data_IF_869974389008
#
_entry.id   IF_869974389008
#
_cell.length_a   1.000
_cell.length_b   1.000
_cell.length_c   1.000
_cell.angle_alpha   90.00
_cell.angle_beta   90.00
_cell.angle_gamma   90.00
#
_symmetry.space_group_name_H-M   'P 1'
#
loop_
_entity.id
_entity.type
_entity.pdbx_description
1 polymer ?
#
# COMPACT_ATOMS: atom_id res chain seq x y z
N UNK A 1 -2.05 27.05 -13.57
CA UNK A 1 -1.80 26.27 -15.49
C UNK A 1 -0.86 25.72 -15.27
N UNK A 2 -1.79 24.15 -15.68
CA UNK A 2 -0.99 22.79 -16.18
C UNK A 2 0.45 23.00 -17.51
N UNK A 3 1.59 23.31 -17.18
CA UNK A 3 2.59 22.67 -18.77
C UNK A 3 2.36 22.16 -19.48
N UNK A 4 1.72 22.21 -20.79
CA UNK A 4 1.39 21.59 -22.00
C UNK A 4 2.74 21.52 -22.70
N UNK A 5 3.11 20.47 -23.17
CA UNK A 5 4.49 19.71 -23.71
C UNK A 5 4.03 20.43 -25.28
N UNK A 6 5.04 20.34 -26.18
CA UNK A 6 5.40 21.04 -27.38
C UNK A 6 4.00 20.57 -28.61
N UNK A 7 3.62 19.02 -28.34
CA UNK A 7 2.41 18.52 -28.90
C UNK A 7 0.92 19.40 -28.00
N UNK A 8 0.94 19.94 -26.97
CA UNK A 8 -0.32 20.51 -26.46
C UNK A 8 -0.82 19.00 -25.51
N UNK A 9 0.24 18.23 -24.96
CA UNK A 9 -0.50 17.32 -24.41
C UNK A 9 -0.67 17.59 -23.04
N UNK A 10 -0.98 17.18 -22.15
CA UNK A 10 -1.16 17.44 -20.42
C UNK A 10 -0.42 15.54 -19.84
N UNK A 11 0.77 15.91 -18.81
CA UNK A 11 1.12 14.35 -18.40
C UNK A 11 0.33 13.28 -18.81
N UNK A 12 -1.15 13.41 -18.18
CA UNK A 12 -1.70 12.76 -17.72
C UNK A 12 -2.15 11.73 -18.74
N UNK A 13 -2.19 12.65 -20.65
CA UNK A 13 -2.65 12.11 -21.80
C UNK A 13 -1.27 11.50 -22.55
N UNK A 14 0.15 11.72 -21.89
CA UNK A 14 1.03 11.05 -21.93
C UNK A 14 1.39 9.96 -22.14
N UNK A 15 0.99 9.52 -20.33
CA UNK A 15 1.17 8.31 -19.84
C UNK A 15 -0.10 7.67 -20.46
N UNK A 16 -1.54 8.17 -20.41
CA UNK A 16 -2.08 7.28 -21.76
C UNK A 16 -1.70 6.61 -23.01
N UNK A 17 -0.92 7.46 -23.11
CA UNK A 17 -0.60 7.58 -24.93
C UNK A 17 0.59 6.44 -24.69
N UNK A 18 1.50 6.42 -23.43
CA UNK A 18 2.68 5.44 -23.49
C UNK A 18 1.62 4.01 -23.15
N UNK A 19 0.94 4.14 -22.08
CA UNK A 19 0.35 2.68 -21.75
C UNK A 19 -0.31 2.40 -23.26
N UNK A 20 -0.98 2.58 -23.94
CA UNK A 20 -1.23 2.30 -25.29
C UNK A 20 -0.50 1.75 -26.43
N UNK A 21 0.82 2.78 -25.80
CA UNK A 21 1.66 2.01 -27.04
C UNK A 21 2.21 0.77 -26.57
N UNK A 22 2.50 0.53 -24.73
CA UNK A 22 2.86 -0.80 -24.30
C UNK A 22 2.07 -1.76 -24.43
N UNK A 23 0.96 -1.94 -24.51
CA UNK A 23 -0.33 -2.78 -24.58
C UNK A 23 -0.17 -3.24 -26.28
N UNK A 24 -0.33 -2.27 -27.08
CA UNK A 24 0.10 -2.63 -28.53
C UNK A 24 1.47 -3.80 -28.89
N UNK A 25 2.28 -3.64 -27.96
CA UNK A 25 3.72 -4.17 -28.42
C UNK A 25 3.93 -5.32 -27.49
N UNK A 26 2.83 -5.46 -26.50
CA UNK A 26 2.42 -6.95 -25.88
C UNK A 26 1.18 -7.69 -27.04
N UNK A 27 0.60 -7.15 -27.46
CA UNK A 27 -0.65 -7.57 -28.84
C UNK A 27 0.55 -8.39 -29.23
N UNK A 28 1.18 -7.64 -30.13
CA UNK A 28 2.18 -7.69 -31.13
C UNK A 28 2.99 -9.05 -31.09
N UNK A 29 3.86 -9.33 -29.74
CA UNK A 29 4.35 -9.89 -29.78
C UNK A 29 3.87 -11.09 -29.12
N UNK A 30 2.53 -11.23 -28.72
CA UNK A 30 1.51 -12.25 -28.60
C UNK A 30 0.88 -12.83 -30.00
N UNK A 31 0.83 -12.15 -30.52
CA UNK A 31 0.56 -12.41 -32.17
C UNK A 31 1.94 -13.66 -32.86
N UNK A 32 2.97 -12.89 -32.76
CA UNK A 32 4.02 -13.30 -32.99
C UNK A 32 4.23 -14.94 -32.48
N UNK A 33 4.02 -15.24 -30.87
CA UNK A 33 4.12 -16.12 -30.37
C UNK A 33 2.72 -17.06 -30.59
N UNK A 34 2.00 -16.62 -31.50
CA UNK A 34 0.80 -17.80 -31.84
C UNK A 34 1.34 -17.86 -33.00
N UNK A 35 1.51 -16.86 -33.92
CA UNK A 35 2.22 -17.51 -35.81
C UNK A 35 3.43 -18.73 -35.37
N UNK A 36 4.15 -18.38 -34.39
CA UNK A 36 5.53 -19.03 -34.49
C UNK A 36 4.76 -20.72 -33.75
N UNK A 37 3.73 -20.71 -33.20
CA UNK A 37 2.98 -22.34 -32.64
C UNK A 37 2.35 -22.63 -34.02
N UNK A 38 1.74 -21.97 -34.97
CA UNK A 38 1.52 -22.51 -36.35
C UNK A 38 2.17 -22.90 -37.09
N UNK A 39 2.72 -24.54 -37.05
CA UNK A 39 3.47 -24.72 -37.95
C UNK A 39 2.59 -25.16 -39.40
N UNK A 40 3.01 -24.47 -40.55
CA UNK A 40 3.02 -25.63 -42.30
C UNK A 40 2.69 -26.86 -42.27
N UNK A 41 1.47 -27.42 -41.95
CA UNK A 41 1.59 -29.00 -42.20
C UNK A 41 2.18 -29.54 -43.42
N UNK A 42 3.21 -29.76 -43.51
CA UNK A 42 3.87 -29.99 -44.92
C UNK A 42 3.26 -31.66 -45.00
N UNK A 43 2.89 -32.00 -46.20
CA UNK A 43 2.40 -33.34 -46.40
C UNK A 43 3.91 -33.87 -46.95
N UNK A 44 3.22 -35.06 -45.93
CA UNK A 44 4.36 -36.36 -46.65
C UNK A 44 3.90 -38.04 -46.44
N UNK A 45 3.55 -38.23 -47.28
CA UNK A 45 2.87 -39.45 -47.66
C UNK A 45 3.71 -40.69 -46.46
N UNK A 46 3.59 -42.04 -46.57
CA UNK A 46 3.50 -43.56 -46.52
C UNK A 46 3.49 -43.96 -45.28
N UNK A 47 2.35 -45.12 -45.08
CA UNK A 47 1.97 -46.05 -44.58
C UNK A 47 3.12 -46.94 -44.38
N UNK A 48 3.79 -47.52 -43.03
CA UNK A 48 3.61 -49.11 -43.03
C UNK A 48 3.02 -49.80 -41.53
N UNK A 49 1.63 -50.20 -41.75
CA UNK A 49 1.70 -51.68 -41.62
C UNK A 49 1.86 -51.83 -39.80
N UNK A 50 0.42 -52.63 -40.02
CA UNK A 50 0.30 -53.17 -38.31
C UNK A 50 1.00 -53.81 -37.76
N UNK A 51 1.48 -53.33 -36.38
CA UNK A 51 1.82 -54.27 -35.36
C UNK A 51 0.95 -54.67 -34.08
N UNK A 52 0.50 -55.66 -34.21
CA UNK A 52 -0.76 -56.07 -33.07
C UNK A 52 0.38 -56.01 -32.30
N UNK A 53 0.54 -55.41 -30.97
CA UNK A 53 1.17 -55.71 -29.87
C UNK A 53 -0.20 -55.71 -28.94
N UNK A 54 -0.63 -56.95 -28.62
CA UNK A 54 -1.20 -57.59 -27.78
C UNK A 54 -2.17 -57.29 -27.04
N UNK A 55 -3.23 -56.94 -26.56
CA UNK A 55 -4.13 -56.94 -25.41
C UNK A 55 -3.27 -57.86 -24.77
N UNK A 56 -2.93 -57.58 -23.52
CA UNK A 56 -2.98 -57.99 -22.25
C UNK A 56 -4.48 -57.43 -21.09
N UNK A 57 -4.83 -58.10 -21.16
CA UNK A 57 -5.85 -58.17 -19.70
C UNK A 57 -5.22 -58.28 -18.50
N UNK A 58 -5.65 -56.49 -18.19
CA UNK A 58 -5.52 -56.14 -16.92
C UNK A 58 -7.05 -56.22 -16.05
N UNK A 59 -7.24 -57.37 -15.60
CA UNK A 59 -8.54 -57.40 -14.62
C UNK A 59 -9.12 -56.18 -14.04
N UNK A 60 -10.56 -56.48 -14.28
CA UNK A 60 -11.32 -55.49 -13.23
C UNK A 60 -10.87 -54.85 -11.98
N UNK A 61 -10.41 -55.63 -11.40
CA UNK A 61 -9.37 -55.29 -10.07
C UNK A 61 -8.19 -54.02 -10.56
N UNK A 62 -8.05 -53.79 -11.61
CA UNK A 62 -6.57 -53.45 -11.66
C UNK A 62 -7.06 -51.80 -12.30
N UNK A 63 -8.58 -52.20 -13.26
CA UNK A 63 -9.08 -50.82 -13.80
C UNK A 63 -9.41 -50.08 -12.56
N UNK A 64 -10.42 -50.57 -11.98
CA UNK A 64 -10.94 -49.92 -10.50
C UNK A 64 -9.90 -49.36 -9.58
N UNK A 65 -8.93 -49.81 -9.26
CA UNK A 65 -7.69 -49.21 -8.39
C UNK A 65 -7.08 -47.54 -9.39
N UNK A 66 -6.85 -48.23 -10.32
CA UNK A 66 -6.66 -47.36 -11.30
C UNK A 66 -7.24 -46.02 -11.73
N UNK A 67 -9.00 -46.12 -11.28
CA UNK A 67 -10.13 -45.49 -11.65
C UNK A 67 -10.00 -44.22 -10.37
N UNK A 68 -9.72 -45.34 -8.98
CA UNK A 68 -9.81 -44.59 -7.46
C UNK A 68 -8.82 -44.18 -7.31
N UNK A 69 -7.43 -43.97 -8.37
CA UNK A 69 -6.42 -42.91 -8.25
C UNK A 69 -7.13 -41.69 -8.70
N UNK A 70 -7.70 -41.81 -10.01
CA UNK A 70 -8.01 -41.01 -10.64
C UNK A 70 -8.94 -39.88 -10.10
N UNK A 71 -9.97 -40.76 -9.30
CA UNK A 71 -10.94 -39.68 -8.55
C UNK A 71 -9.96 -39.28 -7.43
N UNK A 72 -9.33 -39.78 -6.97
CA UNK A 72 -8.27 -39.35 -5.67
C UNK A 72 -7.49 -38.28 -6.21
N UNK A 73 -6.89 -38.40 -7.55
CA UNK A 73 -5.70 -36.90 -7.76
C UNK A 73 -7.04 -36.13 -8.47
N UNK A 74 -7.83 -36.31 -8.64
CA UNK A 74 -9.13 -35.43 -9.38
C UNK A 74 -9.20 -34.42 -8.04
N UNK A 75 -9.83 -35.50 -6.96
CA UNK A 75 -9.84 -34.67 -5.92
C UNK A 75 -8.97 -33.95 -5.13
N UNK A 76 -7.82 -34.40 -5.17
CA UNK A 76 -6.09 -33.37 -4.99
C UNK A 76 -6.48 -32.03 -5.42
N UNK A 77 -6.49 -32.12 -6.90
CA UNK A 77 -6.09 -30.96 -7.75
C UNK A 77 -7.49 -29.63 -7.20
N UNK A 78 -8.86 -30.21 -7.07
CA UNK A 78 -9.89 -29.70 -6.47
C UNK A 78 -9.59 -28.84 -5.15
N UNK A 79 -9.05 -29.38 -4.36
CA UNK A 79 -8.84 -29.11 -2.97
C UNK A 79 -7.35 -28.09 -3.02
N UNK A 80 -6.98 -28.15 -4.18
CA UNK A 80 -5.62 -27.42 -4.24
C UNK A 80 -5.46 -25.58 -4.64
N UNK A 81 -6.88 -26.09 -5.85
CA UNK A 81 -7.20 -25.04 -6.17
C UNK A 81 -8.40 -24.58 -4.80
N UNK A 82 -9.29 -25.10 -4.63
CA UNK A 82 -10.04 -24.25 -3.35
C UNK A 82 -9.14 -23.18 -2.12
N UNK A 83 -7.47 -24.00 -2.36
CA UNK A 83 -6.58 -23.66 -0.86
C UNK A 83 -6.09 -22.34 -1.62
N UNK A 84 -5.75 -22.55 -2.93
CA UNK A 84 -5.53 -21.03 -3.81
C UNK A 84 -6.42 -20.16 -3.98
N UNK A 85 -7.35 -20.03 -4.23
CA UNK A 85 -8.72 -19.49 -4.11
C UNK A 85 -9.15 -18.67 -2.73
N UNK A 86 -8.65 -19.57 -1.48
CA UNK A 86 -8.87 -18.79 -0.10
C UNK A 86 -7.87 -18.08 0.05
N UNK A 87 -6.38 -18.64 -0.41
CA UNK A 87 -5.32 -17.72 -0.25
C UNK A 87 -5.17 -16.36 -1.00
N UNK A 88 -5.80 -16.45 -2.46
CA UNK A 88 -5.87 -15.10 -3.23
C UNK A 88 -7.31 -14.22 -2.36
N UNK A 89 -8.03 -14.71 -1.77
CA UNK A 89 -9.17 -14.56 -1.04
C UNK A 89 -8.46 -13.26 0.22
N UNK A 90 -7.62 -14.04 0.58
CA UNK A 90 -7.26 -13.82 2.38
C UNK A 90 -6.39 -12.71 1.94
N UNK A 91 -5.72 -12.64 0.68
CA UNK A 91 -4.94 -11.49 0.76
C UNK A 91 -5.63 -10.18 -0.40
N UNK A 92 -6.37 -10.67 -0.90
CA UNK A 92 -7.47 -9.52 -1.27
C UNK A 92 -8.22 -8.68 0.16
N UNK A 93 -8.39 -9.64 1.19
CA UNK A 93 -9.35 -9.10 2.38
C UNK A 93 -8.10 -8.32 3.51
N UNK A 94 -6.59 -8.47 3.46
CA UNK A 94 -5.87 -8.12 4.02
C UNK A 94 -5.50 -7.09 3.43
N UNK A 95 -5.50 -6.79 1.66
CA UNK A 95 -4.83 -5.11 1.19
C UNK A 95 -6.30 -4.17 1.41
N UNK A 96 -7.69 -5.11 1.34
CA UNK A 96 -8.60 -3.74 1.88
C UNK A 96 -8.61 -3.59 3.01
N UNK A 97 -8.64 -3.98 3.88
CA UNK A 97 -8.02 -4.33 5.26
C UNK A 97 -7.26 -2.97 5.41
N UNK A 98 -6.21 -2.79 4.68
CA UNK A 98 -5.59 -1.78 4.42
C UNK A 98 -5.27 -0.19 4.95
N UNK A 99 -6.39 -0.66 3.30
CA UNK A 99 -6.78 0.45 2.82
C UNK A 99 -8.18 1.07 3.19
N UNK A 100 -8.90 0.34 4.33
CA UNK A 100 -9.68 0.68 5.29
C UNK A 100 -9.08 1.45 5.88
N UNK A 101 -8.02 1.01 6.95
CA UNK A 101 -7.25 1.34 7.92
C UNK A 101 -6.65 2.85 7.78
N UNK A 102 -6.01 2.78 5.88
CA UNK A 102 -5.99 4.10 5.73
C UNK A 102 -6.72 5.29 5.53
N UNK A 103 -8.40 4.73 4.94
CA UNK A 103 -9.21 5.90 4.97
C UNK A 103 -9.41 5.92 5.99
N UNK A 104 -9.48 5.65 7.20
CA UNK A 104 -10.02 5.80 8.45
C UNK A 104 -8.96 6.76 9.03
N UNK A 105 -8.08 6.18 9.02
CA UNK A 105 -6.60 7.68 9.92
C UNK A 105 -6.12 8.60 8.92
N UNK A 106 -7.05 8.86 7.32
CA UNK A 106 -7.22 10.14 6.66
C UNK A 106 -8.53 10.79 6.76
N UNK A 107 -9.78 9.82 7.13
CA UNK A 107 -10.91 10.66 8.08
C UNK A 107 -10.92 11.20 9.49
N UNK A 108 -10.13 10.59 10.18
CA UNK A 108 -9.56 10.76 11.57
C UNK A 108 -8.51 12.34 11.98
N UNK A 109 -7.59 12.56 10.50
CA UNK A 109 -7.16 13.91 9.97
C UNK A 109 -7.81 14.64 9.59
N UNK A 110 -8.64 13.90 9.10
CA UNK A 110 -9.22 15.70 7.98
C UNK A 110 -10.62 15.95 9.28
N UNK A 111 -11.33 15.20 10.14
CA UNK A 111 -12.79 15.07 11.39
C UNK A 111 -11.64 15.66 12.45
N UNK A 112 -10.35 15.53 12.69
CA UNK A 112 -9.93 16.23 13.93
C UNK A 112 -9.92 17.67 13.35
N UNK A 113 -11.36 18.58 13.85
CA UNK A 113 -11.75 19.88 13.59
C UNK A 113 -9.94 20.83 13.54
N UNK A 114 -10.16 21.59 12.43
CA UNK A 114 -9.11 22.77 13.23
C UNK A 114 -9.18 23.24 14.40
N UNK A 115 -9.28 22.56 15.51
CA UNK A 115 -9.55 22.74 16.95
C UNK A 115 -8.44 23.25 17.32
N UNK A 116 -8.75 24.70 17.16
CA UNK A 116 -8.18 25.56 17.85
C UNK A 116 -7.02 25.34 18.14
N UNK A 117 -5.76 25.40 17.32
CA UNK A 117 -4.58 26.29 17.49
C UNK A 117 -5.20 27.70 17.76
N UNK A 118 -5.95 27.78 18.79
CA UNK A 118 -5.86 29.20 19.27
C UNK A 118 -4.68 30.11 19.10
N UNK A 119 -5.22 30.43 17.94
CA UNK A 119 -4.12 32.09 17.63
C UNK A 119 -4.40 32.79 18.67
N UNK A 120 -5.25 32.38 19.51
CA UNK A 120 -4.42 32.66 20.82
C UNK A 120 -3.30 33.52 20.60
N UNK A 121 -3.51 34.63 20.61
CA UNK A 121 -2.30 35.81 20.96
C UNK A 121 -1.19 35.15 21.53
N UNK A 122 -0.50 34.42 21.33
CA UNK A 122 0.75 34.02 22.22
C UNK A 122 1.22 35.85 23.01
N UNK A 123 1.02 35.75 24.08
CA UNK A 123 1.57 36.82 25.19
C UNK A 123 2.58 36.64 25.92
N UNK A 124 3.91 36.99 25.99
CA UNK A 124 4.77 36.81 27.05
C UNK A 124 3.71 37.14 28.13
N UNK A 125 4.10 36.09 29.00
CA UNK A 125 4.43 35.51 30.68
C UNK A 125 4.87 36.48 31.47
N UNK A 126 5.63 37.76 31.15
CA UNK A 126 5.76 38.81 32.15
C UNK A 126 4.47 40.01 32.77
N UNK A 127 4.15 39.67 34.00
CA UNK A 127 3.72 40.58 34.30
C UNK A 127 3.59 41.98 33.54
N UNK A 128 2.89 42.55 33.37
CA UNK A 128 2.74 44.08 33.05
C UNK A 128 3.34 44.00 31.13
N UNK A 129 3.55 42.78 30.49
CA UNK A 129 4.47 42.76 29.25
C UNK A 129 3.40 42.00 28.28
N UNK A 130 2.74 42.84 27.48
CA UNK A 130 1.47 42.71 26.33
C UNK A 130 2.27 42.20 25.12
N UNK A 131 3.89 41.74 25.19
CA UNK A 131 4.74 41.68 23.81
C UNK A 131 3.56 39.94 23.10
N UNK A 132 3.48 40.51 21.74
CA UNK A 132 3.01 38.84 21.56
C UNK A 132 3.82 38.08 20.13
N UNK A 133 4.31 39.19 19.92
CA UNK A 133 5.79 38.76 18.73
C UNK A 133 7.45 38.71 19.57
N UNK A 134 8.05 38.03 18.54
CA UNK A 134 9.73 37.74 19.17
C UNK A 134 9.44 36.27 20.66
N UNK A 135 8.51 35.49 20.90
CA UNK A 135 8.15 34.91 22.12
C UNK A 135 9.04 33.83 21.89
N UNK A 136 9.84 33.70 22.86
CA UNK A 136 10.84 32.35 23.13
C UNK A 136 10.06 31.37 24.42
N UNK A 137 10.34 30.31 24.05
CA UNK A 137 9.88 29.53 25.21
C UNK A 137 10.90 29.24 26.13
N UNK A 138 10.64 29.22 27.72
CA UNK A 138 11.25 28.58 28.45
C UNK A 138 11.82 27.41 27.94
N UNK A 139 13.38 27.36 28.41
CA UNK A 139 14.12 26.56 27.43
C UNK A 139 13.88 25.23 28.61
N UNK A 140 13.32 25.34 29.80
CA UNK A 140 13.12 24.04 30.61
C UNK A 140 11.63 23.59 30.55
N UNK A 141 10.87 24.21 30.97
CA UNK A 141 9.60 23.11 31.02
C UNK A 141 8.88 23.25 29.08
N UNK A 142 9.16 24.42 28.59
CA UNK A 142 8.94 24.69 27.39
C UNK A 142 7.45 25.23 27.30
N UNK A 143 6.29 25.78 28.47
CA UNK A 143 5.25 25.65 28.01
C UNK A 143 4.55 27.31 28.10
N UNK A 144 5.83 28.05 29.24
CA UNK A 144 5.76 29.54 29.10
C UNK A 144 6.32 30.07 27.75
N UNK A 145 6.37 31.26 27.65
CA UNK A 145 7.11 32.56 26.43
C UNK A 145 7.35 33.67 27.53
N UNK A 146 8.40 34.00 26.55
CA UNK A 146 8.91 35.70 26.92
C UNK A 146 9.73 36.25 25.95
N UNK A 147 9.32 37.88 25.66
CA UNK A 147 9.81 38.04 24.61
C UNK A 147 11.35 38.64 24.72
N UNK A 148 11.71 38.42 26.09
CA UNK A 148 13.13 38.55 25.99
C UNK A 148 13.49 37.96 27.86
N UNK A 149 14.92 37.77 28.26
CA UNK A 149 15.71 37.40 28.88
C UNK A 149 15.39 38.14 30.27
N UNK A 150 15.12 39.51 30.13
CA UNK A 150 14.33 40.28 31.15
C UNK A 150 13.01 40.01 31.19
N UNK A 151 12.07 39.73 30.94
CA UNK A 151 10.66 39.47 31.22
C UNK A 151 10.90 37.97 31.67
N UNK A 152 11.80 36.97 31.49
CA UNK A 152 12.00 35.62 31.96
C UNK A 152 12.77 35.78 33.12
N UNK A 153 13.45 36.67 33.59
CA UNK A 153 14.36 36.57 35.16
C UNK A 153 13.18 37.12 36.14
N UNK A 154 12.14 38.64 35.64
CA UNK A 154 10.94 39.22 36.19
C UNK A 154 9.82 38.13 37.04
N UNK A 155 9.53 37.46 35.84
CA UNK A 155 8.42 36.54 36.00
C UNK A 155 9.12 35.00 36.90
N UNK A 156 10.36 35.06 36.87
CA UNK A 156 11.08 33.89 37.29
C UNK A 156 10.59 33.35 38.91
N UNK A 157 10.84 34.26 39.55
CA UNK A 157 10.07 33.99 41.17
C UNK A 157 8.94 32.89 40.82
N UNK A 158 7.89 33.58 40.27
CA UNK A 158 6.56 33.04 39.92
C UNK A 158 6.47 31.76 39.50
N UNK A 159 7.59 31.66 38.57
CA UNK A 159 7.39 30.39 37.39
C UNK A 159 8.26 29.47 38.13
N UNK A 160 9.31 29.37 39.16
CA UNK A 160 10.36 28.47 39.69
C UNK A 160 9.24 27.47 39.61
N UNK A 161 8.67 27.33 40.60
CA UNK A 161 7.93 25.77 40.95
C UNK A 161 7.24 25.11 40.02
N UNK A 162 6.11 26.38 39.24
CA UNK A 162 5.51 25.22 37.90
C UNK A 162 6.69 25.14 37.25
N UNK A 163 7.46 25.68 36.88
CA UNK A 163 8.38 25.56 35.61
C UNK A 163 9.32 23.70 35.98
N UNK A 164 9.18 23.32 37.74
CA UNK A 164 9.63 21.96 37.75
C UNK A 164 8.40 20.88 37.34
N UNK A 165 7.80 21.49 37.66
CA UNK A 165 6.68 20.31 37.68
C UNK A 165 6.10 20.14 36.10
N UNK A 166 6.18 21.09 35.15
CA UNK A 166 5.85 21.15 33.89
C UNK A 166 7.32 20.29 33.37
N UNK A 167 8.33 20.59 33.79
CA UNK A 167 9.46 19.94 33.22
C UNK A 167 9.07 18.26 33.35
N UNK A 168 8.84 17.70 34.54
CA UNK A 168 8.74 16.53 35.11
C UNK A 168 7.75 15.93 33.61
N UNK A 169 6.80 16.32 33.92
CA UNK A 169 5.56 16.28 32.95
C UNK A 169 6.04 15.89 31.75
N UNK A 170 6.94 16.85 30.88
CA UNK A 170 6.83 16.96 29.57
C UNK A 170 7.94 16.19 29.60
N UNK A 171 8.68 15.39 30.59
CA UNK A 171 9.95 14.19 30.40
C UNK A 171 9.15 12.92 30.45
N UNK A 172 8.46 13.03 31.14
CA UNK A 172 7.34 11.87 31.44
C UNK A 172 6.50 11.35 30.08
N UNK A 173 6.18 12.50 29.28
CA UNK A 173 5.22 12.11 28.26
C UNK A 173 5.67 12.30 27.06
N UNK A 174 7.36 12.13 26.51
CA UNK A 174 8.24 12.06 25.84
C UNK A 174 8.07 10.42 25.63
N UNK A 175 8.12 9.56 24.33
CA UNK A 175 8.32 8.46 24.59
C UNK A 175 9.46 7.56 24.20
#
# INVERSE_FOLDING_TARGET
MALRDKEGLTPRMLAIKHNQLGAAKVLLKLEQQRAGRRQPGVTSSRAPRREQAEAQGAGPASTAAAEAAAEAAAAQLLAEEERERRQQAARQAAKAAKRQHQKERQRQRAAVPAGEVAAGVRVCAAEGCGNTSGLRRCSRCRAVRYCSEACSHAHWKAHKAECRRLHTASAAAQP
#
